data_IF_681445222320
#
_entry.id   IF_681445222320
#
_cell.length_a   1.000
_cell.length_b   1.000
_cell.length_c   1.000
_cell.angle_alpha   90.00
_cell.angle_beta   90.00
_cell.angle_gamma   90.00
#
_symmetry.space_group_name_H-M   'P 1'
#
loop_
_entity.id
_entity.type
_entity.pdbx_description
1 polymer ?
#
# COMPACT_ATOMS: atom_id res chain seq x y z
N UNK A 1 2.61 -1.35 -9.48
CA UNK A 1 1.35 -1.84 -9.49
C UNK A 1 1.13 -2.84 -10.34
N UNK A 2 1.90 -2.84 -11.29
CA UNK A 2 1.80 -3.50 -13.12
C UNK A 2 2.70 -4.95 -12.33
N UNK A 3 4.06 -4.25 -12.22
CA UNK A 3 5.16 -4.60 -12.13
C UNK A 3 5.37 -5.94 -10.55
N UNK A 4 4.48 -5.17 -9.59
CA UNK A 4 3.91 -5.68 -8.59
C UNK A 4 2.80 -6.61 -8.00
N UNK A 5 2.04 -6.90 -9.36
CA UNK A 5 1.08 -7.95 -9.34
C UNK A 5 -0.36 -7.58 -8.42
N UNK A 6 0.02 -6.28 -7.99
CA UNK A 6 -1.08 -5.61 -6.92
C UNK A 6 -2.46 -5.27 -7.26
N UNK A 7 -2.54 -5.87 -8.59
CA UNK A 7 -3.90 -5.61 -9.28
C UNK A 7 -4.06 -7.10 -9.37
N UNK A 8 -4.04 -8.01 -8.80
CA UNK A 8 -4.17 -9.68 -8.74
C UNK A 8 -5.29 -10.00 -7.72
N UNK A 9 -6.73 -9.28 -7.65
CA UNK A 9 -7.72 -9.29 -6.48
C UNK A 9 -8.85 -9.54 -7.39
N UNK A 10 -10.06 -10.51 -6.89
CA UNK A 10 -11.08 -10.99 -7.39
C UNK A 10 -12.02 -9.47 -8.09
N UNK A 11 -12.24 -8.73 -6.78
CA UNK A 11 -12.80 -7.29 -7.18
C UNK A 11 -11.79 -6.49 -7.06
N UNK A 12 -10.70 -6.01 -7.63
CA UNK A 12 -9.83 -4.79 -8.01
C UNK A 12 -9.70 -3.92 -6.69
N UNK A 13 -9.41 -5.04 -5.33
CA UNK A 13 -9.57 -3.75 -4.31
C UNK A 13 -7.85 -3.50 -3.55
N UNK A 14 -6.81 -4.71 -4.75
CA UNK A 14 -5.58 -4.23 -3.74
C UNK A 14 -5.30 -2.74 -3.78
N UNK A 15 -4.21 -2.06 -3.00
CA UNK A 15 -3.30 -1.22 -2.40
C UNK A 15 -2.35 -1.52 -2.37
N UNK A 16 -1.33 -0.54 -3.13
CA UNK A 16 -0.40 -0.19 -2.57
C UNK A 16 0.10 1.18 -2.26
N UNK A 17 1.11 0.64 -1.26
CA UNK A 17 1.43 1.52 -0.49
C UNK A 17 3.09 1.50 -1.03
N UNK A 18 3.44 3.01 -1.70
CA UNK A 18 4.78 2.87 -1.96
C UNK A 18 5.87 3.90 -1.15
N UNK A 19 7.32 3.48 -0.90
CA UNK A 19 7.62 4.70 -0.04
C UNK A 19 9.60 4.44 -0.94
N UNK A 20 9.96 5.39 -1.02
CA UNK A 20 11.12 6.00 -1.96
C UNK A 20 11.75 6.68 -1.05
N UNK A 21 12.32 5.94 0.38
CA UNK A 21 13.72 7.04 0.74
C UNK A 21 14.36 7.98 0.22
N UNK A 22 15.22 6.59 -0.82
CA UNK A 22 16.32 8.31 -1.72
C UNK A 22 15.16 9.20 -2.59
N UNK A 23 14.29 9.15 -2.94
CA UNK A 23 14.08 9.90 -3.07
C UNK A 23 13.19 11.42 -2.50
N UNK A 24 12.48 10.51 -1.26
CA UNK A 24 11.82 11.15 -0.55
C UNK A 24 10.25 10.87 -1.00
N UNK A 25 9.74 10.07 -1.44
CA UNK A 25 8.66 9.80 -2.44
C UNK A 25 7.90 9.06 -1.80
N UNK A 26 6.50 9.49 -1.49
CA UNK A 26 5.51 8.43 -0.71
C UNK A 26 4.46 8.32 -1.70
N UNK A 27 3.86 7.24 -2.42
CA UNK A 27 2.93 7.34 -2.84
C UNK A 27 1.65 5.96 -2.71
N UNK A 28 0.39 6.44 -2.65
CA UNK A 28 -0.43 5.32 -1.89
C UNK A 28 -1.48 5.31 -3.32
N UNK A 29 -1.65 4.42 -3.93
CA UNK A 29 -2.47 3.99 -5.20
C UNK A 29 -3.43 3.08 -4.69
N UNK A 30 -4.69 3.25 -5.03
CA UNK A 30 -5.84 1.99 -5.17
C UNK A 30 -6.05 1.99 -6.54
N UNK A 31 -6.48 0.27 -6.46
CA UNK A 31 -6.91 -0.15 -7.74
C UNK A 31 -8.52 -0.04 -8.02
N UNK A 32 -9.14 -0.47 -9.67
CA UNK A 32 -10.11 0.57 -9.67
C UNK A 32 -11.01 0.18 -9.32
N UNK A 33 -11.26 -1.13 -8.13
CA UNK A 33 -12.47 -1.40 -7.24
C UNK A 33 -12.46 -0.16 -6.02
N UNK A 34 -11.48 0.12 -5.24
CA UNK A 34 -11.38 0.84 -4.62
C UNK A 34 -11.62 2.36 -4.89
N UNK A 35 -10.68 2.72 -5.91
CA UNK A 35 -10.91 4.36 -6.77
C UNK A 35 -12.56 4.65 -6.90
N UNK A 36 -13.06 3.52 -7.07
CA UNK A 36 -14.80 3.79 -7.25
C UNK A 36 -15.08 4.07 -6.11
N UNK A 37 -14.77 3.87 -5.24
CA UNK A 37 -15.52 4.54 -3.74
C UNK A 37 -14.44 5.30 -2.73
N UNK A 38 -13.67 5.50 -3.05
CA UNK A 38 -12.33 6.35 -2.29
C UNK A 38 -12.11 6.97 -3.13
N UNK A 39 -11.79 8.61 -2.70
CA UNK A 39 -10.78 9.73 -3.25
C UNK A 39 -10.06 9.70 -2.96
N UNK A 40 -9.46 10.53 -3.71
CA UNK A 40 -7.48 10.75 -4.13
C UNK A 40 -7.45 11.59 -2.52
N UNK A 41 -8.36 12.50 -2.04
CA UNK A 41 -7.94 12.96 -1.17
C UNK A 41 -8.05 12.51 0.17
N UNK A 42 -8.88 10.95 0.04
CA UNK A 42 -8.94 10.47 1.53
C UNK A 42 -7.63 9.91 1.78
N UNK A 43 -6.57 9.73 1.01
CA UNK A 43 -5.44 8.85 1.07
C UNK A 43 -4.19 9.54 1.55
N UNK A 44 -4.56 11.30 1.73
CA UNK A 44 -3.74 12.24 2.22
C UNK A 44 -3.50 12.17 3.63
N UNK A 45 -4.45 11.88 4.02
CA UNK A 45 -4.26 11.27 5.74
C UNK A 45 -3.40 9.90 6.07
N UNK A 46 -3.26 8.67 5.13
CA UNK A 46 -2.05 7.58 4.80
C UNK A 46 -0.97 8.77 4.46
N UNK A 47 -0.77 9.11 3.38
CA UNK A 47 0.27 9.70 3.41
C UNK A 47 1.14 10.58 4.89
N UNK A 48 0.56 11.21 5.14
CA UNK A 48 0.67 12.30 6.43
C UNK A 48 1.28 11.50 6.82
N UNK A 49 1.07 10.39 7.87
CA UNK A 49 1.63 9.30 8.80
C UNK A 49 2.65 8.38 8.42
N UNK A 50 2.56 8.05 6.93
CA UNK A 50 3.67 7.66 6.35
C UNK A 50 5.17 8.76 6.29
N UNK A 51 4.88 9.77 6.28
CA UNK A 51 5.51 11.32 6.40
C UNK A 51 5.52 11.61 7.54
N UNK A 52 5.29 11.57 8.63
CA UNK A 52 5.39 12.03 10.05
C UNK A 52 6.46 10.80 10.93
N UNK A 53 6.00 9.32 10.32
CA UNK A 53 7.30 8.43 10.70
C UNK A 53 8.64 8.56 10.32
N UNK A 54 8.79 8.87 9.02
CA UNK A 54 10.00 9.42 8.15
C UNK A 54 10.72 10.42 8.92
N UNK A 55 10.00 11.15 9.83
CA UNK A 55 10.54 12.32 9.91
C UNK A 55 10.85 12.50 11.84
N UNK A 56 10.34 11.53 12.11
CA UNK A 56 11.20 10.90 13.04
C UNK A 56 11.60 9.89 13.44
N UNK A 57 12.27 9.46 12.41
CA UNK A 57 13.58 8.38 12.32
C UNK A 57 12.32 7.10 12.86
N UNK A 58 11.23 7.08 12.41
CA UNK A 58 10.10 5.88 13.21
C UNK A 58 9.27 5.21 12.27
N UNK A 59 9.54 5.47 10.96
CA UNK A 59 9.07 4.80 9.77
C UNK A 59 8.09 3.54 9.85
N UNK A 60 8.61 2.42 10.83
CA UNK A 60 7.87 1.45 11.14
C UNK A 60 6.24 1.99 11.66
N UNK A 61 6.67 2.79 12.66
CA UNK A 61 4.72 2.96 13.44
C UNK A 61 4.54 3.88 12.29
N UNK A 62 4.73 4.99 11.58
CA UNK A 62 4.23 5.46 10.94
C UNK A 62 3.83 4.56 9.64
N UNK A 63 4.10 3.17 8.86
CA UNK A 63 3.73 2.27 8.22
C UNK A 63 2.23 1.52 8.92
N UNK A 64 2.40 1.27 10.10
CA UNK A 64 1.59 0.35 10.64
C UNK A 64 0.24 1.37 11.19
N UNK A 65 0.35 2.64 11.60
CA UNK A 65 -0.78 3.60 11.43
C UNK A 65 -1.43 3.90 10.06
N UNK A 66 -0.38 3.50 9.61
CA UNK A 66 -0.97 4.29 7.55
C UNK A 66 -1.63 2.76 7.22
N UNK A 67 -1.30 1.60 7.66
CA UNK A 67 -2.16 0.07 7.22
C UNK A 67 -3.53 0.45 7.63
N UNK A 68 -3.40 0.94 9.20
CA UNK A 68 -4.22 0.46 10.03
C UNK A 68 -5.76 2.10 9.66
N UNK A 69 -5.36 2.95 8.59
CA UNK A 69 -5.99 4.00 8.28
C UNK A 69 -7.08 3.39 6.61
N UNK A 70 -5.87 2.79 5.79
CA UNK A 70 -6.75 2.19 4.71
C UNK A 70 -7.47 1.16 5.76
N UNK A 71 -7.12 0.01 6.12
CA UNK A 71 -8.41 -0.56 6.80
C UNK A 71 -9.31 0.53 7.04
N UNK A 72 -9.44 1.24 7.96
CA UNK A 72 -10.54 1.83 8.11
C UNK A 72 -11.26 2.84 7.29
N UNK A 73 -10.56 3.55 6.45
CA UNK A 73 -10.88 3.90 4.98
C UNK A 73 -11.54 3.08 4.43
N UNK A 74 -11.52 2.11 4.07
CA UNK A 74 -12.22 0.88 3.44
C UNK A 74 -13.59 0.78 4.06
N UNK A 75 -13.57 0.34 5.24
CA UNK A 75 -15.08 0.17 6.18
C UNK A 75 -16.08 1.61 5.95
N UNK A 76 -15.25 2.32 6.33
CA UNK A 76 -15.62 3.70 6.46
C UNK A 76 -16.84 4.13 4.80
N UNK A 77 -15.78 4.08 3.64
CA UNK A 77 -16.38 3.66 2.36
C UNK A 77 -17.12 2.70 1.55
N UNK A 78 -17.32 1.84 2.84
CA UNK A 78 -18.26 0.20 2.21
C UNK A 78 -17.88 -0.72 1.36
N UNK A 79 -16.43 -1.04 1.66
CA UNK A 79 -16.24 -2.35 0.78
C UNK A 79 -16.09 -3.01 2.02
N UNK A 80 -16.83 -3.67 1.68
CA UNK A 80 -17.00 -4.91 2.73
C UNK A 80 -16.44 -6.31 2.78
N UNK A 81 -15.94 -6.95 3.25
CA UNK A 81 -15.20 -8.32 3.36
C UNK A 81 -16.27 -9.43 3.01
N UNK A 82 -16.03 -10.02 2.03
CA UNK A 82 -17.03 -11.12 1.95
C UNK A 82 -17.49 -12.50 2.47
N UNK A 83 -17.71 -12.80 2.53
CA UNK A 83 -17.80 -14.37 3.34
C UNK A 83 -17.21 -15.34 2.97
N UNK A 84 -16.45 -15.35 2.01
CA UNK A 84 -16.01 -16.12 0.88
C UNK A 84 -14.25 -15.55 0.12
N UNK A 85 -14.09 -14.14 0.94
CA UNK A 85 -12.96 -13.67 1.09
C UNK A 85 -11.61 -14.40 1.25
N UNK A 86 -10.85 -14.50 0.57
CA UNK A 86 -9.58 -14.85 1.02
C UNK A 86 -8.20 -14.46 0.55
N UNK A 87 -6.96 -14.66 1.78
CA UNK A 87 -5.81 -14.14 1.30
C UNK A 87 -5.70 -13.73 0.00
N UNK A 88 -5.61 -12.65 -1.09
CA UNK A 88 -5.65 -12.88 -2.48
C UNK A 88 -3.61 -12.16 -2.48
N UNK A 89 -3.05 -11.65 -1.75
CA UNK A 89 -1.78 -10.73 -2.06
C UNK A 89 -1.17 -11.35 -0.39
N UNK A 90 -0.10 -11.43 -0.75
CA UNK A 90 0.81 -12.09 0.52
C UNK A 90 0.97 -10.44 1.35
N UNK A 91 1.19 -10.82 2.77
CA UNK A 91 1.26 -9.74 3.59
C UNK A 91 3.30 -9.54 3.70
N UNK A 92 3.61 -9.95 2.89
CA UNK A 92 5.50 -9.96 3.16
C UNK A 92 5.80 -8.40 2.26
N UNK A 93 6.82 -7.54 2.83
CA UNK A 93 6.82 -6.10 2.83
C UNK A 93 7.66 -6.79 1.17
N UNK A 94 7.44 -6.23 -0.18
CA UNK A 94 8.25 -6.04 -1.24
C UNK A 94 9.00 -4.63 -0.89
N UNK A 95 10.40 -5.45 -1.19
CA UNK A 95 11.67 -4.58 -1.71
C UNK A 95 11.87 -5.01 -2.63
N UNK A 96 12.27 -3.86 -3.87
CA UNK A 96 12.81 -4.41 -4.94
C UNK A 96 13.93 -4.73 -4.60
N UNK A 97 14.46 -5.92 -4.75
CA UNK A 97 16.50 -6.46 -4.40
C UNK A 97 17.05 -5.11 -5.16
N UNK A 98 18.23 -4.62 -4.75
CA UNK A 98 19.29 -4.54 -5.55
C UNK A 98 19.66 -5.50 -6.31
N UNK A 99 19.51 -5.26 -7.51
CA UNK A 99 19.98 -6.39 -8.74
C UNK A 99 21.25 -7.39 -8.09
N UNK A 100 20.23 -8.64 -8.33
CA UNK A 100 21.55 -9.20 -8.44
C UNK A 100 22.92 -8.97 -9.21
N UNK A 101 24.36 -8.04 -8.73
CA UNK A 101 24.71 -7.49 -9.64
C UNK A 101 26.07 -8.81 -8.98
N UNK A 102 26.16 -9.73 -9.51
CA UNK A 102 26.96 -10.60 -9.95
C UNK A 102 26.95 -12.74 -9.39
N UNK A 103 26.72 -13.25 -10.41
CA UNK A 103 27.56 -14.67 -10.58
C UNK A 103 28.01 -14.60 -12.24
N UNK A 104 28.97 -13.98 -13.17
CA UNK A 104 29.35 -14.35 -13.92
C UNK A 104 30.34 -15.74 -13.50
N UNK A 105 30.48 -16.66 -14.57
CA UNK A 105 31.67 -17.54 -15.16
C UNK A 105 31.10 -18.28 -16.55
#
# INVERSE_FOLDING_TARGET
FVEEEVFDTRDRTGILLFVSLREHRIEVVGDTGINQQVEADDWAEVVTRIRRGIQNDNLTEGLVEAIERCGRLLEEKGVDIRPDDENELTDTVRTPGRGTEGEGE
#
